data_IF_860571888805
#
_entry.id   IF_860571888805
#
_cell.length_a   1.000
_cell.length_b   1.000
_cell.length_c   1.000
_cell.angle_alpha   90.00
_cell.angle_beta   90.00
_cell.angle_gamma   90.00
#
_symmetry.space_group_name_H-M   'P 1'
#
loop_
_entity.id
_entity.type
_entity.pdbx_description
1 polymer ?
#
# COMPACT_ATOMS: atom_id res chain seq x y z
N UNK A 1 -4.59 -15.58 -4.20
CA UNK A 1 -3.63 -16.85 -4.67
C UNK A 1 -3.25 -17.93 -3.13
N UNK A 2 -4.30 -18.75 -3.06
CA UNK A 2 -3.59 -19.49 -1.57
C UNK A 2 -2.52 -20.03 -1.30
N UNK A 3 -1.45 -19.92 -2.36
CA UNK A 3 0.08 -20.72 -2.27
C UNK A 3 0.80 -19.92 -1.94
N UNK A 4 0.18 -18.45 -1.76
CA UNK A 4 1.04 -17.16 -1.39
C UNK A 4 1.45 -17.54 0.20
N UNK A 5 2.79 -17.85 1.33
CA UNK A 5 3.00 -18.11 2.49
C UNK A 5 2.49 -16.79 2.94
N UNK A 6 1.95 -15.87 2.76
CA UNK A 6 1.60 -14.49 3.42
C UNK A 6 -0.34 -14.24 2.94
N UNK A 7 -0.76 -15.24 2.72
CA UNK A 7 -2.13 -14.94 2.85
C UNK A 7 -3.25 -14.98 3.80
N UNK A 8 -2.67 -15.85 5.27
CA UNK A 8 -2.95 -15.08 6.14
C UNK A 8 -2.87 -13.82 6.79
N UNK A 9 -2.20 -13.15 5.97
CA UNK A 9 -2.11 -11.66 6.58
C UNK A 9 -2.97 -10.44 6.29
N UNK A 10 -3.88 -10.95 5.41
CA UNK A 10 -4.96 -10.14 4.55
C UNK A 10 -6.28 -10.58 5.17
N UNK A 11 -7.21 -10.04 4.73
CA UNK A 11 -8.42 -9.93 5.52
C UNK A 11 -9.37 -11.00 5.11
N UNK A 12 -9.39 -11.38 3.54
CA UNK A 12 -10.33 -11.34 2.30
C UNK A 12 -9.40 -11.93 1.23
N UNK A 13 -9.87 -12.80 -0.01
CA UNK A 13 -9.75 -12.61 -1.23
C UNK A 13 -11.25 -11.66 -1.57
N UNK A 14 -11.94 -11.19 -0.76
CA UNK A 14 -13.01 -10.19 -1.53
C UNK A 14 -12.30 -9.22 -0.92
N UNK A 15 -12.67 -7.98 -2.24
CA UNK A 15 -12.33 -6.49 -2.01
C UNK A 15 -12.76 -5.97 -1.07
N UNK A 16 -14.12 -5.73 -1.21
CA UNK A 16 -15.18 -5.15 -0.13
C UNK A 16 -14.43 -4.92 0.61
N UNK A 17 -14.91 -6.67 1.67
CA UNK A 17 -14.36 -7.19 2.45
C UNK A 17 -12.94 -6.60 3.55
N UNK A 18 -12.68 -6.68 2.41
CA UNK A 18 -11.13 -5.77 2.60
C UNK A 18 -10.87 -4.48 3.11
N UNK A 19 -11.42 -3.65 1.90
CA UNK A 19 -11.81 -2.50 1.92
C UNK A 19 -12.27 -1.81 3.22
N UNK A 20 -13.88 -2.42 3.61
CA UNK A 20 -14.51 -2.00 4.86
C UNK A 20 -13.55 -2.37 6.11
N UNK A 21 -12.75 -3.35 5.98
CA UNK A 21 -12.04 -3.88 7.46
C UNK A 21 -11.04 -2.54 7.98
N UNK A 22 -10.14 -2.59 6.46
CA UNK A 22 -9.31 -1.56 6.63
C UNK A 22 -9.58 -0.01 7.07
N UNK A 23 -11.05 0.56 6.56
CA UNK A 23 -11.23 1.64 6.98
C UNK A 23 -11.50 1.72 8.50
N UNK A 24 -12.25 0.89 9.15
CA UNK A 24 -12.60 0.71 10.37
C UNK A 24 -11.36 0.82 11.36
N UNK A 25 -9.87 -0.33 10.70
CA UNK A 25 -8.73 -0.65 11.64
C UNK A 25 -8.21 0.68 11.26
N UNK A 26 -7.79 1.36 10.91
CA UNK A 26 -7.39 2.59 10.41
C UNK A 26 -7.89 3.84 11.20
N UNK A 27 -9.18 3.86 10.82
CA UNK A 27 -9.93 4.61 12.25
C UNK A 27 -9.56 4.19 13.92
N UNK A 28 -9.90 3.11 13.93
CA UNK A 28 -9.47 2.38 15.12
C UNK A 28 -8.08 2.53 16.09
N UNK A 29 -6.92 2.53 15.42
CA UNK A 29 -5.76 2.35 15.12
C UNK A 29 -5.75 4.26 15.61
N UNK A 30 -5.70 4.88 14.56
CA UNK A 30 -5.05 6.64 14.50
C UNK A 30 -6.33 8.16 15.22
N UNK A 31 -7.57 7.29 15.16
CA UNK A 31 -8.62 8.15 14.92
C UNK A 31 -9.33 8.59 13.59
N UNK A 32 -9.83 9.66 13.96
CA UNK A 32 -10.28 9.97 12.54
C UNK A 32 -9.76 11.61 12.32
N UNK A 33 -9.57 11.96 10.94
CA UNK A 33 -9.28 13.49 10.73
C UNK A 33 -10.20 14.24 10.65
N UNK A 34 -10.00 15.50 11.54
CA UNK A 34 -10.96 16.51 12.00
C UNK A 34 -11.83 16.19 13.17
N UNK A 35 -11.51 15.12 14.01
CA UNK A 35 -12.73 15.08 15.42
C UNK A 35 -10.83 15.64 16.06
N UNK A 36 -11.44 16.39 16.96
CA UNK A 36 -10.59 17.06 17.41
C UNK A 36 -10.76 16.58 19.25
N UNK A 37 -11.56 15.99 19.95
CA UNK A 37 -12.20 15.57 21.12
C UNK A 37 -12.75 13.65 21.25
N UNK A 38 -13.19 13.52 21.91
CA UNK A 38 -13.77 12.31 22.33
C UNK A 38 -13.09 10.36 21.60
N UNK A 39 -14.00 9.59 21.46
CA UNK A 39 -12.90 8.35 21.28
C UNK A 39 -12.11 8.37 20.01
N UNK A 40 -12.82 9.14 18.98
CA UNK A 40 -11.86 8.86 17.95
C UNK A 40 -11.29 10.50 17.48
N UNK A 41 -10.68 11.20 18.71
CA UNK A 41 -9.94 12.32 18.30
C UNK A 41 -8.57 11.92 17.67
N UNK A 42 -8.34 12.99 16.51
CA UNK A 42 -7.36 12.20 15.38
C UNK A 42 -5.96 12.58 16.35
N UNK A 43 -5.32 11.19 16.27
CA UNK A 43 -3.73 10.73 16.66
C UNK A 43 -3.86 11.57 18.49
N UNK A 44 -5.33 11.08 19.00
CA UNK A 44 -5.16 12.08 20.30
C UNK A 44 -4.68 10.73 21.61
N UNK A 45 -4.77 10.50 22.80
CA UNK A 45 -5.12 9.56 23.82
C UNK A 45 -4.80 8.22 23.61
N UNK A 46 -3.77 7.48 23.18
CA UNK A 46 -3.62 5.97 22.99
C UNK A 46 -4.06 5.56 21.50
N UNK A 47 -4.17 6.89 20.67
CA UNK A 47 -3.85 6.45 19.20
C UNK A 47 -2.42 6.28 19.15
N UNK A 48 -2.16 5.57 17.35
CA UNK A 48 -1.49 5.39 16.71
C UNK A 48 -1.25 5.65 15.31
N UNK A 49 -0.08 5.94 14.81
CA UNK A 49 -0.55 6.25 12.99
C UNK A 49 -0.10 4.99 12.36
N UNK A 50 -1.53 5.01 11.81
CA UNK A 50 -1.89 3.73 10.74
C UNK A 50 -1.06 3.33 9.57
N UNK A 51 -0.59 2.67 9.28
CA UNK A 51 0.11 2.48 7.92
C UNK A 51 -0.52 1.08 7.22
N UNK A 52 -0.68 1.74 5.34
CA UNK A 52 -1.57 0.38 4.96
C UNK A 52 -0.36 -0.09 3.94
N UNK A 53 -0.44 -1.43 3.80
CA UNK A 53 0.41 -2.55 3.41
C UNK A 53 0.35 -3.72 2.35
N UNK A 54 0.78 -4.19 1.27
CA UNK A 54 1.88 -3.21 0.81
C UNK A 54 1.60 -3.00 -0.60
N UNK A 55 1.60 -1.64 -0.72
CA UNK A 55 1.02 -0.94 -1.92
C UNK A 55 1.78 -1.41 -3.23
N UNK A 56 1.62 -2.51 -4.07
CA UNK A 56 0.41 -2.73 -4.27
C UNK A 56 0.47 -4.42 -5.25
N UNK A 57 -0.36 -4.80 -4.76
CA UNK A 57 -0.69 -6.70 -5.39
C UNK A 57 0.03 -7.55 -5.23
N UNK A 58 0.73 -7.27 -3.84
CA UNK A 58 1.59 -8.68 -3.20
C UNK A 58 0.58 -9.89 -3.12
N UNK A 59 -0.75 -9.81 -2.91
CA UNK A 59 -1.50 -10.92 -2.90
C UNK A 59 -1.81 -11.38 -4.64
N UNK A 60 -1.65 -11.18 -5.65
CA UNK A 60 -2.36 -11.10 -6.61
C UNK A 60 -1.01 -12.12 -7.50
N UNK A 61 0.15 -12.05 -7.20
CA UNK A 61 1.46 -12.53 -7.58
C UNK A 61 1.48 -13.76 -8.52
N UNK A 62 1.77 -13.73 -9.48
CA UNK A 62 1.50 -15.16 -10.38
C UNK A 62 2.18 -16.55 -9.54
N UNK A 63 1.43 -17.75 -9.22
CA UNK A 63 2.00 -18.96 -8.97
C UNK A 63 2.23 -18.49 -7.28
N UNK A 64 1.41 -17.31 -6.68
CA UNK A 64 1.84 -16.74 -5.41
C UNK A 64 2.87 -16.75 -4.91
N UNK A 65 3.94 -16.21 -5.59
CA UNK A 65 5.75 -16.52 -5.21
C UNK A 65 5.76 -15.19 -4.55
N UNK A 66 6.47 -15.06 -3.43
CA UNK A 66 6.10 -14.24 -2.24
C UNK A 66 7.50 -12.92 -3.21
N UNK A 67 7.27 -11.46 -3.13
CA UNK A 67 7.64 -10.47 -4.15
C UNK A 67 7.97 -10.89 -5.37
N UNK A 68 7.33 -11.88 -6.33
CA UNK A 68 6.93 -12.16 -7.75
C UNK A 68 6.42 -10.78 -8.24
N UNK A 69 5.74 -11.52 -9.58
CA UNK A 69 5.40 -10.13 -10.11
C UNK A 69 3.38 -10.54 -10.09
N UNK A 70 2.89 -9.52 -10.18
CA UNK A 70 1.50 -9.30 -10.78
C UNK A 70 1.28 -8.78 -11.73
N UNK A 71 0.34 -9.87 -12.63
CA UNK A 71 -0.13 -9.79 -14.16
C UNK A 71 -1.54 -9.31 -14.03
N UNK A 72 -1.88 -8.10 -14.13
CA UNK A 72 -3.02 -7.77 -14.52
C UNK A 72 -3.52 -7.05 -15.45
N UNK A 73 -4.66 -6.18 -15.76
CA UNK A 73 -4.86 -5.21 -16.14
C UNK A 73 -5.10 -4.13 -15.49
N UNK A 74 -4.73 -2.79 -15.63
CA UNK A 74 -5.02 -1.62 -15.00
C UNK A 74 -6.28 -1.63 -14.53
N UNK A 75 -7.37 -2.14 -15.02
CA UNK A 75 -8.59 -1.58 -14.19
C UNK A 75 -9.28 -3.04 -13.02
N UNK A 76 -8.40 -4.06 -13.69
CA UNK A 76 -8.42 -5.36 -12.64
C UNK A 76 -7.47 -5.15 -11.32
N UNK A 77 -6.48 -4.51 -11.54
CA UNK A 77 -5.49 -3.95 -10.67
C UNK A 77 -6.16 -3.00 -9.18
N UNK A 78 -6.84 -1.74 -10.05
CA UNK A 78 -7.53 -0.67 -9.58
C UNK A 78 -8.52 -1.53 -8.60
N UNK A 79 -9.44 -2.49 -9.27
CA UNK A 79 -10.94 -2.94 -8.77
C UNK A 79 -10.74 -4.09 -8.14
N UNK A 80 -9.26 -5.05 -7.95
CA UNK A 80 -9.03 -5.76 -6.73
C UNK A 80 -8.09 -5.25 -6.06
N UNK A 81 -6.70 -4.84 -6.31
CA UNK A 81 -5.93 -4.69 -5.21
C UNK A 81 -5.89 -3.41 -4.94
N UNK A 82 -6.42 -2.48 -5.52
CA UNK A 82 -6.95 -0.34 -5.51
C UNK A 82 -7.19 -0.54 -4.15
N UNK A 83 -8.96 -1.10 -4.37
CA UNK A 83 -9.81 -1.10 -3.21
C UNK A 83 -9.47 -0.77 -2.14
N UNK A 84 -8.95 -1.61 -1.51
CA UNK A 84 -8.60 -1.59 0.42
C UNK A 84 -7.66 -0.13 0.12
N UNK A 85 -7.05 0.27 -0.82
CA UNK A 85 -6.12 1.25 -0.50
C UNK A 85 -6.52 2.44 -0.81
N UNK A 86 -7.26 2.40 -1.57
CA UNK A 86 -8.83 3.65 -1.80
C UNK A 86 -9.67 3.96 -0.14
N UNK A 87 -10.04 3.23 -0.04
CA UNK A 87 -10.70 3.06 1.33
C UNK A 87 -9.84 3.24 2.66
N UNK A 88 -8.04 3.09 2.68
CA UNK A 88 -7.42 3.29 3.73
C UNK A 88 -7.14 5.18 3.76
N UNK A 89 -7.02 5.67 2.28
CA UNK A 89 -7.09 7.16 2.41
C UNK A 89 -8.00 7.46 2.23
N UNK A 90 -9.61 7.14 2.39
CA UNK A 90 -10.66 7.95 2.76
C UNK A 90 -10.87 7.86 4.25
N UNK A 91 -10.08 6.56 5.02
CA UNK A 91 -9.96 6.80 6.33
C UNK A 91 -8.49 7.47 6.83
N UNK A 92 -8.43 8.07 6.23
CA UNK A 92 -7.36 9.27 6.08
C UNK A 92 -5.38 8.52 6.83
N UNK A 93 -5.41 7.71 6.29
CA UNK A 93 -4.33 6.35 6.58
C UNK A 93 -3.04 7.71 6.14
N UNK A 94 -2.03 7.74 7.24
CA UNK A 94 -1.00 8.38 7.15
C UNK A 94 0.15 7.86 6.06
N UNK A 95 0.54 6.45 6.39
CA UNK A 95 1.57 6.11 5.59
C UNK A 95 1.27 4.93 5.24
N UNK A 96 2.00 4.49 4.26
CA UNK A 96 2.00 3.53 2.82
C UNK A 96 3.37 2.44 3.24
N UNK A 97 3.34 1.49 3.29
CA UNK A 97 4.30 0.35 2.29
C UNK A 97 4.30 0.43 1.41
N UNK A 98 5.23 0.13 0.61
CA UNK A 98 5.46 0.09 -0.86
C UNK A 98 6.00 -1.66 -0.98
N UNK A 99 5.11 -2.41 -1.64
CA UNK A 99 5.68 -3.91 -2.03
C UNK A 99 6.97 -4.06 -2.43
N UNK A 100 7.90 -4.76 -2.36
CA UNK A 100 9.05 -5.25 -2.60
C UNK A 100 8.73 -6.08 -4.02
N UNK A 101 7.42 -6.23 -4.62
CA UNK A 101 6.95 -7.21 -5.67
C UNK A 101 6.99 -6.30 -6.75
N UNK A 102 6.69 -7.31 -7.87
CA UNK A 102 6.17 -6.22 -9.49
C UNK A 102 4.61 -6.38 -9.56
N UNK A 103 4.65 -5.15 -10.44
CA UNK A 103 3.37 -5.25 -11.52
C UNK A 103 3.57 -5.33 -13.04
N UNK A 104 2.93 -6.47 -13.79
CA UNK A 104 3.47 -6.40 -15.08
C UNK A 104 5.14 -6.02 -15.33
N UNK A 105 5.77 -7.00 -14.46
CA UNK A 105 7.57 -7.16 -15.29
C UNK A 105 8.22 -5.30 -14.44
N UNK A 106 7.22 -4.82 -13.78
CA UNK A 106 8.39 -3.39 -13.38
C UNK A 106 7.97 -3.49 -11.66
N UNK A 107 8.93 -3.31 -11.09
CA UNK A 107 9.30 -3.54 -9.64
C UNK A 107 8.57 -2.17 -9.12
N UNK A 108 7.49 -2.32 -8.47
CA UNK A 108 6.64 -0.99 -7.47
C UNK A 108 7.81 0.35 -7.43
N UNK A 109 8.31 -0.30 -6.43
CA UNK A 109 9.45 0.79 -6.07
C UNK A 109 9.91 1.75 -6.77
N UNK A 110 9.91 1.52 -8.08
CA UNK A 110 10.76 2.44 -8.86
C UNK A 110 9.35 2.66 -10.36
N UNK A 111 8.25 2.24 -9.68
CA UNK A 111 7.21 2.66 -10.44
C UNK A 111 6.67 4.35 -10.35
N UNK A 112 7.16 5.42 -11.12
CA UNK A 112 6.41 6.94 -10.78
C UNK A 112 4.77 6.59 -11.55
N UNK A 113 4.84 5.93 -12.04
CA UNK A 113 3.12 5.92 -12.56
C UNK A 113 2.17 5.83 -11.08
N UNK A 114 2.54 4.10 -10.93
CA UNK A 114 2.14 3.67 -9.48
C UNK A 114 2.28 4.68 -8.33
N UNK A 115 3.28 4.90 -7.92
CA UNK A 115 3.33 5.60 -6.65
C UNK A 115 3.23 7.27 -6.79
N UNK A 116 3.19 7.89 -7.55
CA UNK A 116 2.89 9.43 -7.70
C UNK A 116 1.64 9.37 -9.10
N UNK A 117 1.64 8.76 -10.08
CA UNK A 117 0.62 9.45 -10.97
C UNK A 117 -0.57 8.80 -10.43
N UNK A 118 -0.53 7.72 -9.94
CA UNK A 118 -1.72 7.21 -9.75
C UNK A 118 -1.94 7.23 -7.99
N UNK A 119 -0.95 6.96 -7.37
CA UNK A 119 -1.69 6.89 -5.56
C UNK A 119 -1.40 8.24 -4.88
N UNK A 120 -0.93 9.09 -5.59
CA UNK A 120 -0.64 10.51 -4.62
C UNK A 120 -1.46 11.79 -5.54
N UNK A 121 -1.57 11.66 -7.13
CA UNK A 121 -1.87 12.78 -8.27
C UNK A 121 -3.46 12.54 -8.12
N UNK A 122 -3.52 10.68 -8.75
CA UNK A 122 -4.86 10.50 -9.07
C UNK A 122 -6.07 10.21 -7.63
N UNK A 123 -5.45 9.34 -6.30
CA UNK A 123 -6.16 8.95 -5.28
C UNK A 123 -6.07 10.00 -3.96
N UNK A 124 -5.30 11.38 -4.57
CA UNK A 124 -4.72 11.74 -3.69
C UNK A 124 -4.36 11.71 -2.02
N UNK A 125 -3.61 10.85 -2.09
CA UNK A 125 -2.74 10.44 -0.73
C UNK A 125 -1.81 11.46 -0.41
N UNK A 126 -1.73 11.86 0.57
CA UNK A 126 -1.12 13.10 0.99
C UNK A 126 -0.14 12.87 2.03
N UNK A 127 -0.06 11.55 2.27
CA UNK A 127 0.67 11.20 3.46
C UNK A 127 2.37 10.69 2.72
N UNK A 128 3.26 10.15 3.43
CA UNK A 128 4.33 9.29 2.81
C UNK A 128 4.60 8.23 3.14
N UNK A 129 5.37 7.82 1.55
CA UNK A 129 5.17 6.10 1.29
C UNK A 129 7.05 5.75 1.95
N UNK A 130 6.82 4.68 2.28
CA UNK A 130 8.14 3.88 2.95
C UNK A 130 8.42 2.74 2.11
N UNK A 131 9.88 2.16 1.84
CA UNK A 131 9.82 0.75 1.22
C UNK A 131 10.17 -0.10 2.57
N UNK A 132 9.71 -1.15 1.51
CA UNK A 132 9.89 -2.89 2.68
C UNK A 132 11.02 -3.00 2.86
N UNK A 133 11.55 -3.87 3.41
CA UNK A 133 13.03 -4.39 3.57
C UNK A 133 13.47 -4.50 2.39
N UNK A 134 14.91 -3.62 2.04
CA UNK A 134 15.10 -3.90 0.87
C UNK A 134 14.56 -4.19 -0.76
N UNK A 135 13.56 -3.49 -0.55
CA UNK A 135 12.69 -3.63 -1.61
C UNK A 135 13.22 -2.76 -2.84
N UNK A 136 13.74 -1.44 -2.83
CA UNK A 136 14.04 -0.70 -3.84
C UNK A 136 15.97 -1.17 -4.24
N UNK A 137 16.37 -1.68 -3.63
CA UNK A 137 17.81 -2.59 -3.68
C UNK A 137 17.08 -3.50 -5.61
N UNK A 138 16.13 -3.60 -5.26
CA UNK A 138 15.98 -4.78 -6.17
C UNK A 138 15.89 -3.26 -8.02
N UNK A 139 16.16 -2.73 -7.55
CA UNK A 139 15.87 -1.48 -9.01
C UNK A 139 17.56 -1.62 -9.71
N UNK A 140 17.59 -1.27 -10.87
CA UNK A 140 18.50 -1.33 -11.51
C UNK A 140 19.31 0.08 -11.51
N UNK A 141 20.73 -0.11 -10.46
CA UNK A 141 21.44 1.20 -10.33
C UNK A 141 21.42 1.45 -8.64
N UNK A 142 20.38 0.75 -7.51
CA UNK A 142 20.22 1.01 -6.70
C UNK A 142 21.45 0.19 -5.48
N UNK A 143 21.58 0.44 -4.64
CA UNK A 143 22.61 0.01 -3.71
C UNK A 143 21.52 0.31 -1.87
N UNK A 144 22.32 -0.13 -0.92
CA UNK A 144 22.00 -0.46 0.32
C UNK A 144 21.40 0.67 0.60
N UNK A 145 22.25 1.92 0.27
CA UNK A 145 22.71 3.07 0.74
C UNK A 145 22.30 4.82 -0.08
N UNK A 146 21.92 4.25 -1.54
CA UNK A 146 21.71 4.83 -2.94
C UNK A 146 20.83 4.25 -3.67
N UNK A 147 20.10 5.11 -3.68
CA UNK A 147 18.20 4.95 -4.38
C UNK A 147 17.68 5.99 -5.00
N UNK A 148 18.55 6.88 -6.09
CA UNK A 148 17.45 7.74 -6.11
C UNK A 148 16.84 7.86 -7.26
N UNK A 149 16.52 6.63 -7.95
CA UNK A 149 15.16 6.37 -8.60
C UNK A 149 13.84 5.80 -8.02
N UNK A 150 13.98 5.80 -6.64
CA UNK A 150 13.14 5.04 -5.82
C UNK A 150 12.94 6.28 -5.42
N UNK A 151 13.15 7.44 -5.02
CA UNK A 151 12.81 8.68 -4.41
C UNK A 151 11.82 9.30 -5.21
N UNK A 152 12.65 9.47 -6.35
CA UNK A 152 12.08 10.20 -7.94
C UNK A 152 10.44 9.64 -7.79
N UNK A 153 10.54 8.18 -8.17
CA UNK A 153 9.60 7.66 -8.18
C UNK A 153 8.23 7.87 -7.19
N UNK A 154 8.61 8.26 -6.14
CA UNK A 154 7.84 8.99 -4.67
C UNK A 154 7.59 8.44 -3.39
N UNK A 155 8.96 7.60 -3.72
CA UNK A 155 8.93 6.81 -2.08
C UNK A 155 9.53 8.04 -1.40
#
# INVERSE_FOLDING_TARGET
>A
NNRWGREYEGFSQDPQTTAELAHYLIKGLQGEPGETDGPLQFLGPGKVVASAKHFIGDGATEFGIDGGDTVLEQEELIAHQGLPYKAAIQAGVQVMLVTKGMVNGEYVHGSHALLTDLLKDQWGFDGFLYSDRFGYTNLNGCAVDNCPTAINAGI
#
